data_IF_569912940123
#
_entry.id   IF_569912940123
#
_cell.length_a   1.000
_cell.length_b   1.000
_cell.length_c   1.000
_cell.angle_alpha   90.00
_cell.angle_beta   90.00
_cell.angle_gamma   90.00
#
_symmetry.space_group_name_H-M   'P 1'
#
loop_
_entity.id
_entity.type
_entity.pdbx_description
1 polymer ?
#
# COMPACT_ATOMS: atom_id res chain seq x y z
N UNK A 1 21.83 -11.18 13.59
CA UNK A 1 20.38 -12.10 14.48
C UNK A 1 19.83 -10.61 15.36
N UNK A 2 18.44 -10.96 15.11
CA UNK A 2 17.64 -9.70 16.26
C UNK A 2 17.42 -10.49 17.52
N UNK A 3 17.81 -10.01 18.41
CA UNK A 3 17.91 -11.12 20.02
C UNK A 3 16.72 -10.02 21.12
N UNK A 4 16.70 -8.60 20.63
CA UNK A 4 15.32 -7.93 21.49
C UNK A 4 15.22 -6.97 20.62
N UNK A 5 13.96 -6.59 20.32
CA UNK A 5 12.94 -5.46 20.03
C UNK A 5 12.51 -4.77 20.62
N UNK A 6 13.04 -3.42 21.49
CA UNK A 6 12.08 -2.92 22.40
C UNK A 6 12.08 -1.64 21.35
N UNK A 7 10.21 -1.49 21.13
CA UNK A 7 9.61 -0.64 20.24
C UNK A 7 9.53 0.58 21.32
N UNK A 8 9.35 0.80 21.93
CA UNK A 8 9.19 2.06 23.21
C UNK A 8 10.52 2.61 23.12
N UNK A 9 11.01 2.42 23.13
CA UNK A 9 12.69 2.98 23.64
C UNK A 9 13.57 3.25 21.76
N UNK A 10 12.63 2.11 21.08
CA UNK A 10 13.27 2.30 19.74
C UNK A 10 14.34 1.72 19.43
N UNK A 11 14.69 0.45 20.31
CA UNK A 11 16.10 -0.16 20.53
C UNK A 11 16.33 -1.52 20.28
N UNK A 12 16.73 -1.84 19.34
CA UNK A 12 17.33 -3.05 18.72
C UNK A 12 18.36 -3.38 19.07
N UNK A 13 18.74 -4.72 19.69
CA UNK A 13 19.44 -5.55 20.63
C UNK A 13 19.82 -6.61 19.41
N UNK A 14 21.18 -6.57 18.56
CA UNK A 14 21.55 -7.56 17.61
C UNK A 14 23.06 -8.62 18.10
N UNK A 15 22.99 -9.37 17.54
CA UNK A 15 24.36 -9.73 17.68
C UNK A 15 24.93 -10.56 16.30
N UNK A 16 25.84 -10.29 15.83
CA UNK A 16 26.43 -11.33 14.82
C UNK A 16 26.40 -12.50 14.52
N UNK A 17 25.92 -13.62 13.30
CA UNK A 17 25.75 -14.84 13.45
C UNK A 17 25.89 -15.27 12.26
N UNK A 18 26.17 -16.26 11.80
CA UNK A 18 26.99 -16.41 10.67
C UNK A 18 25.70 -17.32 9.74
N UNK A 19 24.85 -16.58 9.73
CA UNK A 19 23.59 -17.50 8.97
C UNK A 19 23.66 -17.55 7.53
N UNK A 20 22.75 -19.14 6.99
CA UNK A 20 22.98 -18.92 5.50
C UNK A 20 21.47 -18.51 4.67
N UNK A 21 20.65 -18.15 5.68
CA UNK A 21 19.74 -17.60 5.01
C UNK A 21 19.61 -15.99 5.60
N UNK A 22 18.28 -15.28 5.02
CA UNK A 22 18.09 -14.04 4.76
C UNK A 22 16.32 -14.01 5.63
N UNK A 23 15.94 -12.99 6.24
CA UNK A 23 14.38 -12.84 6.41
C UNK A 23 13.52 -11.90 5.61
N UNK A 24 12.17 -12.14 5.26
CA UNK A 24 11.27 -11.37 4.29
C UNK A 24 10.20 -11.11 5.43
N UNK A 25 9.76 -10.12 5.61
CA UNK A 25 8.86 -9.61 6.15
C UNK A 25 6.88 -10.02 5.72
N UNK A 26 6.17 -10.11 5.89
CA UNK A 26 4.64 -10.19 5.68
C UNK A 26 4.11 -9.30 6.22
N UNK A 27 3.29 -8.11 5.66
CA UNK A 27 2.43 -7.42 6.30
C UNK A 27 1.45 -7.33 5.42
N UNK A 28 0.03 -6.88 6.49
CA UNK A 28 -1.23 -6.83 5.71
C UNK A 28 -1.45 -5.29 5.97
N UNK A 29 -2.13 -4.99 4.72
CA UNK A 29 -2.20 -3.51 4.56
C UNK A 29 -3.56 -3.38 4.59
N UNK A 30 -4.26 -2.41 5.18
CA UNK A 30 -5.95 -2.42 4.80
C UNK A 30 -6.32 -0.47 4.78
N UNK A 31 -7.27 0.28 4.29
CA UNK A 31 -7.62 1.23 4.42
C UNK A 31 -8.56 1.48 4.86
N UNK A 32 -9.32 2.72 5.21
CA UNK A 32 -10.49 3.22 5.44
C UNK A 32 -10.48 4.66 5.26
N UNK A 33 -11.66 4.90 4.36
CA UNK A 33 -12.04 6.07 3.71
C UNK A 33 -12.82 6.36 4.98
N UNK A 34 -12.16 7.91 5.14
CA UNK A 34 -12.52 8.79 6.25
C UNK A 34 -13.36 10.16 5.89
N UNK A 35 -13.34 10.42 4.56
CA UNK A 35 -13.81 11.74 4.33
C UNK A 35 -13.78 11.35 2.42
N UNK A 36 -14.57 11.76 1.99
CA UNK A 36 -14.89 11.86 0.32
C UNK A 36 -14.56 13.72 0.61
N UNK A 37 -13.65 14.11 -0.17
CA UNK A 37 -13.55 15.52 -0.97
C UNK A 37 -13.94 15.89 -1.86
N UNK A 38 -13.32 15.24 -3.12
CA UNK A 38 -13.76 15.67 -4.66
C UNK A 38 -14.14 14.10 -4.72
N UNK A 39 -14.92 14.23 -6.01
CA UNK A 39 -15.18 13.05 -7.20
C UNK A 39 -15.01 13.32 -8.59
N UNK A 40 -15.11 12.63 -9.06
CA UNK A 40 -15.31 12.93 -10.57
C UNK A 40 -15.70 11.57 -11.19
N UNK A 41 -16.91 11.40 -12.69
CA UNK A 41 -16.86 10.60 -13.42
C UNK A 41 -15.26 10.36 -14.43
N UNK A 42 -14.47 8.85 -14.48
CA UNK A 42 -13.75 8.90 -15.82
C UNK A 42 -14.10 7.87 -16.24
N UNK A 43 -14.04 7.87 -17.41
CA UNK A 43 -14.43 6.59 -18.39
C UNK A 43 -15.86 5.73 -17.75
N UNK A 44 -15.86 4.39 -17.39
CA UNK A 44 -17.13 3.86 -16.69
C UNK A 44 -16.87 3.93 -15.47
N UNK A 45 -16.46 4.33 -14.92
CA UNK A 45 -16.34 4.25 -13.60
C UNK A 45 -15.92 5.87 -12.56
N UNK A 46 -16.01 5.99 -11.52
CA UNK A 46 -15.86 7.33 -10.84
C UNK A 46 -14.96 7.07 -9.66
N UNK A 47 -13.82 8.10 -9.67
CA UNK A 47 -12.82 8.46 -9.22
C UNK A 47 -13.34 9.09 -7.83
N UNK A 48 -12.53 9.48 -6.79
CA UNK A 48 -12.93 10.20 -5.39
C UNK A 48 -11.59 10.33 -5.37
N UNK A 49 -11.36 11.50 -4.46
CA UNK A 49 -10.02 11.72 -3.87
C UNK A 49 -10.65 12.41 -2.00
N UNK A 50 -10.32 11.85 -0.84
CA UNK A 50 -9.75 12.74 0.00
C UNK A 50 -9.26 11.80 1.24
N UNK A 51 -9.48 11.96 2.43
CA UNK A 51 -8.55 11.69 3.48
C UNK A 51 -8.93 10.16 3.73
N UNK A 52 -7.94 9.36 3.78
CA UNK A 52 -8.05 8.18 4.14
C UNK A 52 -6.99 7.59 5.52
N UNK A 53 -7.38 6.60 6.10
CA UNK A 53 -6.28 6.26 7.04
C UNK A 53 -5.76 4.73 6.54
N UNK A 54 -4.40 4.67 6.57
CA UNK A 54 -3.63 3.70 6.07
C UNK A 54 -2.92 2.68 7.53
N UNK A 55 -3.51 1.31 7.63
CA UNK A 55 -3.12 0.72 8.40
C UNK A 55 -1.87 -0.36 8.33
N UNK A 56 -0.86 -0.28 8.55
CA UNK A 56 -0.03 -1.56 8.00
C UNK A 56 0.75 -2.27 9.48
N UNK A 57 0.31 -3.57 9.49
CA UNK A 57 0.24 -4.69 10.36
C UNK A 57 1.64 -6.14 9.68
N UNK A 58 2.76 -6.18 10.58
CA UNK A 58 3.33 -6.85 10.26
C UNK A 58 3.10 -7.88 10.61
N UNK A 59 2.73 -9.03 10.69
CA UNK A 59 2.00 -10.28 10.84
C UNK A 59 3.15 -11.63 11.26
N UNK A 60 3.85 -11.63 10.04
CA UNK A 60 5.26 -12.80 10.29
C UNK A 60 6.05 -12.06 9.38
N UNK A 61 7.21 -13.04 9.88
CA UNK A 61 8.25 -13.33 9.41
C UNK A 61 8.75 -14.74 8.36
N UNK A 62 9.16 -14.70 7.12
CA UNK A 62 9.78 -16.15 6.32
C UNK A 62 11.59 -15.60 6.59
N UNK A 63 11.87 -17.06 6.78
CA UNK A 63 13.30 -17.35 6.47
C UNK A 63 13.66 -18.06 5.28
N UNK A 64 14.41 -17.71 4.46
CA UNK A 64 14.90 -17.64 3.04
C UNK A 64 16.15 -18.32 2.82
N UNK A 65 16.26 -19.79 2.78
CA UNK A 65 17.68 -19.75 1.88
C UNK A 65 18.55 -18.68 0.79
N UNK A 66 20.02 -18.45 1.73
CA UNK A 66 20.96 -17.87 0.62
C UNK A 66 21.16 -18.11 -0.63
N UNK A 67 21.25 -19.80 -0.84
CA UNK A 67 21.62 -20.73 -1.79
C UNK A 67 20.86 -21.38 -2.83
N UNK A 68 19.65 -21.29 -2.30
CA UNK A 68 18.62 -22.29 -3.11
C UNK A 68 17.57 -21.55 -3.31
N UNK A 69 17.64 -20.14 -2.55
CA UNK A 69 15.98 -19.46 -2.39
C UNK A 69 14.67 -19.91 -2.23
N UNK A 70 14.89 -21.03 -1.56
CA UNK A 70 13.96 -21.50 -0.49
C UNK A 70 13.87 -21.05 0.58
N UNK A 71 12.13 -21.21 1.15
CA UNK A 71 11.24 -20.81 2.00
C UNK A 71 11.61 -21.83 2.61
N UNK A 72 12.76 -21.53 3.89
CA UNK A 72 12.86 -22.33 5.50
C UNK A 72 12.05 -22.71 6.04
N UNK A 73 11.45 -21.19 6.62
CA UNK A 73 10.55 -21.30 7.79
C UNK A 73 9.67 -19.98 7.44
N UNK A 74 8.72 -20.00 8.60
CA UNK A 74 7.88 -19.22 8.75
C UNK A 74 7.89 -18.57 10.25
N UNK A 75 7.70 -17.41 10.84
CA UNK A 75 7.74 -17.25 12.13
C UNK A 75 6.37 -16.19 12.38
N UNK A 76 5.52 -16.32 13.04
CA UNK A 76 4.30 -15.24 13.64
C UNK A 76 5.38 -14.06 14.51
N UNK A 77 4.70 -13.05 14.46
CA UNK A 77 4.97 -11.47 15.18
C UNK A 77 3.70 -11.32 15.46
N UNK A 78 3.95 -10.75 16.50
CA UNK A 78 2.66 -9.86 17.26
C UNK A 78 3.57 -8.27 17.43
N UNK A 79 3.13 -7.69 16.52
CA UNK A 79 3.78 -6.00 16.42
C UNK A 79 2.86 -5.60 16.34
N UNK A 80 2.65 -4.16 17.31
CA UNK A 80 1.45 -3.30 17.21
C UNK A 80 1.29 -2.84 15.46
N UNK A 81 0.44 -2.83 15.29
CA UNK A 81 -0.07 -2.14 13.36
C UNK A 81 0.45 -0.25 13.42
N UNK A 82 0.70 -0.19 12.46
CA UNK A 82 1.39 1.03 12.16
C UNK A 82 0.43 1.86 11.96
N UNK A 83 -0.50 2.49 12.01
CA UNK A 83 -1.66 3.87 11.58
C UNK A 83 -1.10 5.15 11.13
N UNK A 84 -1.89 5.77 9.87
CA UNK A 84 -1.35 6.82 9.82
C UNK A 84 -2.84 7.61 8.89
N UNK A 85 -3.00 8.94 8.97
CA UNK A 85 -4.64 9.62 7.87
C UNK A 85 -3.18 10.23 7.10
N UNK A 86 -4.06 10.09 5.68
CA UNK A 86 -3.34 10.80 4.82
C UNK A 86 -4.31 11.00 3.73
N UNK A 87 -3.77 11.78 2.72
CA UNK A 87 -5.22 12.11 1.42
C UNK A 87 -4.40 10.90 0.06
N UNK A 88 -5.50 10.86 -0.15
CA UNK A 88 -5.48 9.70 -1.82
C UNK A 88 -6.64 9.80 -2.42
N UNK A 89 -6.43 9.29 -3.75
CA UNK A 89 -7.62 8.77 -4.29
C UNK A 89 -7.98 7.54 -4.58
N UNK A 90 -8.84 7.36 -4.64
CA UNK A 90 -9.42 5.77 -5.38
C UNK A 90 -10.35 5.45 -5.98
N UNK A 91 -10.70 4.21 -6.87
CA UNK A 91 -11.31 3.70 -7.97
C UNK A 91 -11.93 2.49 -7.75
N UNK A 92 -13.36 2.36 -8.05
CA UNK A 92 -13.64 1.49 -8.49
C UNK A 92 -13.86 0.60 -9.54
N UNK A 93 -13.73 -0.86 -9.60
CA UNK A 93 -14.17 -1.73 -10.92
C UNK A 93 -15.35 -2.28 -10.82
N UNK A 94 -15.97 -1.28 -11.96
CA UNK A 94 -17.56 -1.71 -12.49
C UNK A 94 -17.80 -3.86 -12.07
N UNK A 95 -19.16 -3.91 -11.87
CA UNK A 95 -19.43 -5.45 -11.15
C UNK A 95 -19.35 -5.78 -12.91
N UNK A 96 -19.84 -5.44 -14.16
CA UNK A 96 -19.81 -5.54 -15.34
C UNK A 96 -18.30 -6.12 -15.70
N UNK A 97 -17.32 -5.55 -15.40
CA UNK A 97 -15.84 -5.58 -15.60
C UNK A 97 -15.49 -6.99 -14.85
N UNK A 98 -15.84 -7.03 -13.56
CA UNK A 98 -15.48 -8.21 -12.72
C UNK A 98 -16.00 -9.20 -13.55
N UNK A 99 -16.93 -9.69 -13.52
CA UNK A 99 -18.13 -10.66 -13.94
C UNK A 99 -17.32 -10.87 -15.52
N UNK A 100 -16.83 -9.85 -16.60
CA UNK A 100 -16.11 -10.61 -17.66
C UNK A 100 -14.77 -11.03 -17.57
N UNK A 101 -13.95 -10.32 -16.54
CA UNK A 101 -12.92 -11.22 -15.98
C UNK A 101 -13.12 -12.06 -15.62
N UNK A 102 -13.99 -12.98 -14.20
CA UNK A 102 -13.87 -14.21 -14.23
C UNK A 102 -14.18 -15.28 -15.16
N UNK A 103 -15.23 -14.57 -16.72
CA UNK A 103 -15.41 -15.77 -17.66
C UNK A 103 -14.45 -15.67 -18.14
N UNK A 104 -13.20 -14.74 -18.75
CA UNK A 104 -12.63 -14.96 -19.46
C UNK A 104 -10.89 -15.19 -18.18
N UNK A 105 -11.10 -15.98 -17.40
CA UNK A 105 -10.14 -16.44 -16.19
C UNK A 105 -9.17 -15.61 -16.16
N UNK A 106 -9.15 -14.53 -16.51
CA UNK A 106 -8.12 -13.46 -16.09
C UNK A 106 -8.46 -13.03 -14.26
N UNK A 107 -6.83 -12.73 -13.11
CA UNK A 107 -6.55 -12.93 -12.03
C UNK A 107 -6.86 -12.02 -11.96
N UNK A 108 -8.29 -11.10 -11.57
CA UNK A 108 -8.48 -9.57 -10.94
C UNK A 108 -7.82 -8.92 -10.09
N UNK A 109 -7.29 -9.83 -8.60
CA UNK A 109 -6.34 -9.42 -7.77
C UNK A 109 -5.08 -8.86 -8.09
N UNK A 110 -4.05 -10.31 -9.72
CA UNK A 110 -2.87 -9.85 -10.58
C UNK A 110 -3.05 -8.52 -11.51
N UNK A 111 -4.43 -8.59 -11.59
CA UNK A 111 -4.95 -7.00 -12.56
C UNK A 111 -4.64 -5.82 -12.01
N UNK A 112 -5.69 -5.29 -10.63
CA UNK A 112 -5.35 -4.52 -10.14
C UNK A 112 -4.15 -4.64 -9.54
N UNK A 113 -3.67 -5.37 -8.75
CA UNK A 113 -1.87 -4.90 -8.43
C UNK A 113 -1.45 -4.37 -9.72
N UNK A 114 -1.28 -5.37 -11.15
CA UNK A 114 -0.53 -4.42 -11.55
C UNK A 114 -0.92 -3.17 -11.90
N UNK A 115 -2.04 -2.69 -12.29
CA UNK A 115 -2.51 -1.27 -12.78
C UNK A 115 -2.17 -0.34 -11.42
N UNK A 116 -2.07 -0.73 -9.79
CA UNK A 116 -1.88 0.10 -8.92
C UNK A 116 -0.09 0.33 -9.35
N UNK A 117 -0.03 -0.57 -9.64
CA UNK A 117 1.75 -0.46 -9.73
C UNK A 117 2.52 0.19 -10.57
N UNK A 118 1.58 0.32 -11.89
CA UNK A 118 1.76 0.98 -13.10
C UNK A 118 1.54 2.66 -13.02
N UNK A 119 0.18 2.89 -12.63
CA UNK A 119 -0.08 3.96 -11.82
C UNK A 119 0.80 4.78 -11.43
N UNK A 120 1.12 4.07 -10.05
CA UNK A 120 2.15 4.54 -9.26
C UNK A 120 3.82 5.05 -9.84
N UNK A 121 4.38 4.03 -10.83
CA UNK A 121 5.54 4.08 -11.61
C UNK A 121 5.39 5.28 -12.38
N UNK A 122 3.90 5.90 -13.21
CA UNK A 122 3.54 6.57 -13.93
C UNK A 122 3.61 8.20 -13.19
N UNK A 123 3.45 8.37 -11.61
CA UNK A 123 3.63 9.31 -10.79
C UNK A 123 4.52 10.12 -11.17
N UNK A 124 6.00 9.83 -10.84
CA UNK A 124 7.42 10.94 -11.09
C UNK A 124 6.88 11.83 -12.19
N UNK A 125 6.37 11.30 -13.42
CA UNK A 125 6.18 12.12 -14.69
C UNK A 125 5.18 13.06 -14.54
N UNK A 126 4.15 12.80 -13.58
CA UNK A 126 2.84 13.86 -13.03
C UNK A 126 3.24 14.80 -12.33
N UNK A 127 3.88 14.66 -11.47
CA UNK A 127 3.90 15.30 -10.18
C UNK A 127 5.55 15.57 -9.81
N UNK A 128 6.10 15.18 -10.19
CA UNK A 128 7.90 15.26 -9.76
C UNK A 128 8.28 15.30 -8.30
N UNK A 129 7.78 13.94 -8.29
CA UNK A 129 7.93 13.39 -7.12
C UNK A 129 8.77 12.04 -6.98
N UNK A 130 9.42 11.47 -6.35
CA UNK A 130 10.11 10.26 -5.73
C UNK A 130 8.69 9.12 -5.65
N UNK A 131 8.57 7.87 -6.85
CA UNK A 131 7.66 6.66 -6.46
C UNK A 131 7.36 6.61 -4.88
N UNK A 132 8.72 6.69 -4.03
CA UNK A 132 8.68 6.16 -2.53
C UNK A 132 7.86 6.88 -1.70
N UNK A 133 7.53 7.76 -2.33
CA UNK A 133 6.36 9.30 -1.71
C UNK A 133 4.60 8.77 -1.82
N UNK A 134 4.87 7.81 -2.87
CA UNK A 134 3.59 7.56 -3.21
C UNK A 134 3.22 5.83 -2.14
N UNK A 135 2.18 5.60 -1.80
CA UNK A 135 1.61 4.27 -1.13
C UNK A 135 0.59 4.16 -2.36
N UNK A 136 0.41 2.76 -2.05
CA UNK A 136 -0.80 2.13 -2.84
C UNK A 136 -1.63 1.10 -2.35
N UNK A 137 -2.50 0.41 -3.04
CA UNK A 137 -3.17 -0.67 -2.07
C UNK A 137 -4.71 -0.94 -2.99
N UNK A 138 -4.46 -2.11 -3.70
CA UNK A 138 -5.12 -2.90 -4.05
C UNK A 138 -6.08 -4.56 -3.15
N UNK A 139 -8.00 -3.85 -3.94
CA UNK A 139 -8.06 -5.01 -2.90
C UNK A 139 -9.17 -5.37 -3.80
N UNK A 140 -9.90 -7.02 -4.48
CA UNK A 140 -10.87 -7.35 -4.54
C UNK A 140 -12.77 -7.12 -4.50
N UNK A 141 -12.50 -6.54 -2.70
CA UNK A 141 -13.35 -6.55 -1.83
C UNK A 141 -12.74 -5.37 -0.95
N UNK A 142 -13.48 -3.91 -1.00
CA UNK A 142 -13.63 -2.76 0.41
C UNK A 142 -14.98 -2.86 0.60
N UNK A 143 -14.76 -2.76 2.27
CA UNK A 143 -16.25 -3.04 2.60
C UNK A 143 -17.41 -1.71 2.41
N UNK A 144 -16.09 -0.48 2.37
CA UNK A 144 -16.82 0.69 1.99
C UNK A 144 -17.32 1.22 0.78
N UNK A 145 -16.77 0.44 -0.20
CA UNK A 145 -17.06 0.80 -1.89
C UNK A 145 -17.57 -0.28 -2.48
N UNK A 146 -18.15 -1.56 -1.28
CA UNK A 146 -18.73 -2.37 -1.78
C UNK A 146 -18.12 -3.27 -3.14
N UNK A 147 -17.00 -3.60 -3.15
CA UNK A 147 -16.90 -4.30 -4.62
C UNK A 147 -15.09 -3.70 -4.69
N UNK A 148 -13.99 -4.40 -5.73
CA UNK A 148 -12.77 -4.19 -6.42
C UNK A 148 -12.69 -2.61 -6.41
N UNK A 149 -11.19 -2.19 -5.48
CA UNK A 149 -11.11 -0.98 -5.59
C UNK A 149 -9.20 -0.77 -5.96
N UNK A 150 -8.78 -0.09 -6.45
CA UNK A 150 -7.43 0.72 -6.07
C UNK A 150 -7.67 1.95 -5.38
N UNK A 151 -6.76 1.75 -4.46
CA UNK A 151 -6.22 3.27 -3.37
C UNK A 151 -4.69 3.54 -3.97
N UNK A 152 -4.57 5.02 -4.07
CA UNK A 152 -3.57 5.49 -4.28
C UNK A 152 -2.97 6.83 -3.76
N UNK A 153 -2.11 6.69 -2.66
CA UNK A 153 -1.87 7.75 -1.67
C UNK A 153 -0.80 8.28 -1.16
N UNK A 154 -0.62 9.26 -0.38
CA UNK A 154 0.35 10.20 -0.26
C UNK A 154 1.17 9.48 0.83
N UNK A 155 2.26 8.55 1.09
CA UNK A 155 2.86 8.08 2.09
C UNK A 155 3.45 8.68 2.90
N UNK A 156 3.19 9.92 3.60
CA UNK A 156 3.66 10.80 4.09
C UNK A 156 1.84 11.20 5.14
N UNK A 157 2.33 10.54 6.41
CA UNK A 157 1.24 11.06 7.33
C UNK A 157 0.81 13.06 6.93
N UNK A 158 -0.84 13.05 7.54
CA UNK A 158 -1.35 14.19 7.06
C UNK A 158 -1.46 14.53 5.34
N UNK A 159 -0.63 14.03 4.82
CA UNK A 159 -0.94 14.20 3.27
C UNK A 159 0.14 15.18 2.90
N UNK A 160 0.55 15.49 1.47
CA UNK A 160 1.89 16.59 1.09
C UNK A 160 0.98 17.23 -0.43
N UNK A 161 -0.25 16.66 -0.43
CA UNK A 161 -0.84 16.85 -1.67
C UNK A 161 -0.52 16.45 -3.40
N UNK A 162 0.30 15.30 -3.45
CA UNK A 162 0.74 14.77 -4.00
C UNK A 162 -0.30 13.86 -5.40
N UNK A 163 -0.97 13.61 -4.22
CA UNK A 163 -2.10 12.48 -5.62
C UNK A 163 -3.59 13.48 -5.75
N UNK A 164 -3.75 14.74 -4.52
CA UNK A 164 -4.38 16.01 -5.15
C UNK A 164 -4.13 16.25 -6.49
N UNK A 165 -2.83 16.34 -6.93
CA UNK A 165 -1.97 17.03 -8.27
C UNK A 165 -2.36 16.13 -8.87
N UNK A 166 -2.12 14.73 -8.85
CA UNK A 166 -2.34 13.63 -9.57
C UNK A 166 -4.12 13.40 -9.92
N UNK A 167 -5.03 13.36 -8.92
CA UNK A 167 -6.22 13.44 -8.52
C UNK A 167 -7.01 14.40 -9.87
N UNK A 168 -6.10 16.02 -10.25
CA UNK A 168 -6.47 16.49 -11.00
C UNK A 168 -6.96 16.15 -12.75
N UNK A 169 -5.73 14.97 -13.15
CA UNK A 169 -5.77 14.27 -14.61
C UNK A 169 -5.25 12.67 -14.42
N UNK A 170 -6.33 12.52 -13.37
CA UNK A 170 -6.22 10.77 -13.15
C UNK A 170 -6.62 9.93 -14.39
N UNK A 171 -7.48 10.69 -15.62
CA UNK A 171 -7.40 9.75 -16.71
C UNK A 171 -6.32 9.98 -17.84
N UNK A 172 -5.01 11.00 -17.71
CA UNK A 172 -4.07 10.56 -18.38
C UNK A 172 -3.35 9.81 -17.10
N UNK A 173 -3.29 9.19 -16.42
CA UNK A 173 -2.47 9.32 -15.58
C UNK A 173 -2.78 7.19 -15.44
N UNK A 174 -4.02 6.74 -15.88
CA UNK A 174 -4.39 5.65 -16.30
C UNK A 174 -3.94 5.46 -17.56
N UNK A 175 -4.23 6.31 -18.66
CA UNK A 175 -4.26 5.83 -19.84
C UNK A 175 -2.17 5.77 -20.37
N UNK A 176 -1.29 6.88 -19.39
CA UNK A 176 -0.21 6.16 -19.59
C UNK A 176 0.30 5.21 -18.71
N UNK A 177 0.02 4.83 -17.71
CA UNK A 177 -0.45 3.33 -16.80
C UNK A 177 -0.68 2.17 -17.86
N UNK A 178 -1.56 2.44 -19.15
CA UNK A 178 -1.81 1.46 -19.51
C UNK A 178 -0.86 1.15 -20.80
N UNK A 179 -0.33 2.74 -21.09
CA UNK A 179 0.31 2.54 -22.13
C UNK A 179 1.86 1.95 -21.74
N UNK A 180 2.42 2.45 -20.98
CA UNK A 180 3.92 1.43 -20.19
C UNK A 180 3.42 0.09 -20.23
N UNK A 181 2.57 -0.20 -19.58
CA UNK A 181 2.22 -1.71 -19.46
C UNK A 181 1.91 -2.47 -20.89
N UNK A 182 1.31 -1.67 -22.06
CA UNK A 182 1.22 -2.46 -23.18
C UNK A 182 2.70 -2.36 -24.03
N UNK A 183 3.59 -1.34 -24.46
CA UNK A 183 4.56 -1.12 -24.67
C UNK A 183 5.90 -2.27 -24.18
N UNK A 184 5.62 -2.58 -23.06
CA UNK A 184 6.41 -3.39 -22.66
C UNK A 184 7.12 -4.96 -23.09
N UNK A 185 7.93 -5.43 -23.29
CA UNK A 185 7.84 -6.16 -24.81
C UNK A 185 7.84 -7.58 -23.46
N UNK A 186 7.55 -7.75 -21.97
CA UNK A 186 7.46 -8.42 -21.18
C UNK A 186 6.55 -9.68 -21.08
N UNK A 187 6.08 -10.86 -20.73
CA UNK A 187 5.15 -11.67 -20.74
C UNK A 187 4.08 -11.79 -19.57
N UNK A 188 4.63 -11.87 -18.53
CA UNK A 188 3.93 -11.57 -17.07
C UNK A 188 4.82 -10.86 -16.25
N UNK A 189 4.99 -9.42 -16.58
CA UNK A 189 5.48 -8.34 -15.89
C UNK A 189 6.27 -8.47 -15.29
N UNK A 190 7.26 -7.20 -15.45
CA UNK A 190 8.57 -6.73 -14.91
C UNK A 190 8.56 -5.72 -14.55
N UNK A 191 9.85 -4.85 -13.65
CA UNK A 191 10.11 -4.15 -13.19
C UNK A 191 10.11 -2.36 -13.58
N UNK A 192 9.59 -2.56 -15.18
CA UNK A 192 9.67 -1.61 -15.72
C UNK A 192 8.47 -1.01 -16.35
N UNK A 193 7.58 -2.18 -16.11
CA UNK A 193 6.00 -1.99 -16.28
C UNK A 193 4.91 -2.18 -15.15
N UNK A 194 5.12 -3.18 -14.24
CA UNK A 194 4.10 -3.70 -13.41
C UNK A 194 4.74 -4.07 -11.62
N UNK A 195 6.10 -3.95 -12.12
CA UNK A 195 6.49 -4.38 -10.62
C UNK A 195 7.23 -3.43 -9.96
N UNK A 196 6.88 -3.60 -8.57
CA UNK A 196 7.51 -2.37 -7.78
C UNK A 196 8.18 -2.64 -6.70
N UNK A 197 9.61 -1.95 -6.57
CA UNK A 197 10.47 -2.30 -5.33
C UNK A 197 9.99 -2.21 -4.02
N UNK A 198 8.77 -1.44 -3.88
CA UNK A 198 8.36 -1.27 -2.55
C UNK A 198 7.12 -2.23 -2.33
N UNK A 199 6.97 -3.26 -3.12
CA UNK A 199 5.78 -3.95 -2.55
C UNK A 199 5.83 -5.33 -1.75
N UNK A 200 4.69 -5.27 -0.55
CA UNK A 200 5.32 -5.78 0.51
C UNK A 200 4.11 -6.90 0.24
N UNK A 201 3.58 -7.18 -0.88
CA UNK A 201 2.95 -8.65 -1.35
C UNK A 201 4.60 -9.27 -2.05
N UNK A 202 5.73 -8.77 -2.42
CA UNK A 202 6.20 -9.20 -2.98
C UNK A 202 6.36 -9.71 -5.03
N UNK A 203 5.93 -8.75 -5.16
CA UNK A 203 4.97 -8.56 -6.51
C UNK A 203 4.00 -9.72 -6.59
N UNK A 204 3.33 -10.22 -5.87
CA UNK A 204 2.03 -11.56 -6.49
C UNK A 204 0.73 -11.48 -5.39
N UNK A 205 0.00 -11.40 -6.13
CA UNK A 205 -0.08 -12.03 -7.33
C UNK A 205 -0.06 -10.80 -8.80
N UNK A 206 0.17 -11.57 -10.08
CA UNK A 206 0.46 -10.14 -10.61
C UNK A 206 -0.08 -10.58 -12.02
N UNK A 207 -0.83 -10.15 -12.88
CA UNK A 207 -1.57 -10.17 -14.23
C UNK A 207 -1.76 -9.19 -15.27
N UNK A 208 -0.55 -8.80 -15.73
CA UNK A 208 -0.17 -7.82 -16.98
C UNK A 208 -1.51 -7.86 -18.07
N UNK A 209 -1.10 -8.70 -18.37
CA UNK A 209 -2.33 -9.17 -19.43
C UNK A 209 -4.05 -8.80 -18.82
N UNK A 210 -4.19 -9.31 -17.99
CA UNK A 210 -5.37 -8.67 -17.04
C UNK A 210 -5.55 -6.99 -16.66
N UNK A 211 -4.42 -6.72 -16.49
CA UNK A 211 -4.68 -4.97 -16.24
C UNK A 211 -5.14 -3.93 -17.33
N UNK A 212 -4.32 -4.71 -18.45
CA UNK A 212 -4.30 -4.08 -20.09
C UNK A 212 -6.14 -4.28 -20.03
N UNK A 213 -6.73 -5.51 -19.89
CA UNK A 213 -7.78 -5.85 -20.30
C UNK A 213 -8.80 -4.88 -19.22
N UNK A 214 -8.77 -5.06 -18.29
CA UNK A 214 -9.50 -3.73 -17.01
C UNK A 214 -9.68 -2.70 -17.74
N UNK A 215 -8.07 -1.94 -18.02
CA UNK A 215 -8.18 -0.78 -18.20
C UNK A 215 -8.60 -0.24 -19.25
N UNK A 216 -9.05 -1.56 -20.61
CA UNK A 216 -9.47 -1.03 -22.20
C UNK A 216 -10.75 -1.07 -21.89
N UNK A 217 -11.85 -1.90 -20.85
CA UNK A 217 -13.08 -2.17 -20.80
C UNK A 217 -13.57 -0.62 -19.84
N UNK A 218 -12.17 -0.42 -19.00
CA UNK A 218 -12.95 1.52 -18.51
C UNK A 218 -12.97 1.79 -19.57
N UNK A 219 -12.34 2.56 -20.30
CA UNK A 219 -12.11 2.82 -21.53
C UNK A 219 -13.31 3.03 -22.33
N UNK A 220 -14.20 1.64 -22.83
CA UNK A 220 -14.59 1.97 -23.83
C UNK A 220 -15.73 1.52 -23.32
N UNK A 221 -16.10 3.05 -23.27
CA UNK A 221 -17.80 3.67 -23.32
C UNK A 221 -17.63 5.63 -23.32
N UNK A 222 -17.87 6.31 -23.95
CA UNK A 222 -17.95 7.72 -23.75
C UNK A 222 -18.55 7.81 -22.45
N UNK A 223 -18.05 8.79 -21.32
CA UNK A 223 -18.49 8.70 -20.21
C UNK A 223 -20.44 9.54 -20.37
N UNK A 224 -20.96 8.78 -19.09
CA UNK A 224 -22.28 9.57 -19.22
C UNK A 224 -22.58 10.76 -18.61
N UNK A 225 -22.67 11.75 -19.09
CA UNK A 225 -22.82 13.50 -18.68
C UNK A 225 -22.86 13.26 -17.46
N UNK A 226 -22.37 13.93 -16.42
CA UNK A 226 -22.35 13.89 -14.91
C UNK A 226 -23.98 14.76 -14.02
N UNK A 227 -23.96 13.70 -12.90
CA UNK A 227 -24.79 14.29 -12.11
C UNK A 227 -23.78 14.03 -10.81
N UNK A 228 -23.19 15.48 -10.22
CA UNK A 228 -22.96 15.63 -9.16
C UNK A 228 -24.16 15.00 -8.12
N UNK A 229 -24.18 14.77 -7.09
CA UNK A 229 -24.58 14.33 -5.96
C UNK A 229 -23.29 14.37 -4.69
N UNK A 230 -23.60 15.68 -4.02
CA UNK A 230 -23.12 15.99 -2.69
C UNK A 230 -23.80 15.90 -1.61
N UNK A 231 -23.78 14.69 -1.32
CA UNK A 231 -24.64 14.32 0.16
C UNK A 231 -24.01 13.92 1.64
N UNK A 232 -23.20 15.11 1.80
CA UNK A 232 -22.37 14.46 3.13
C UNK A 232 -23.66 14.57 4.44
N UNK A 233 -23.77 13.43 5.20
CA UNK A 233 -24.15 13.09 6.25
C UNK A 233 -23.46 11.65 6.31
N UNK A 234 -23.20 11.06 7.80
CA UNK A 234 -23.12 11.97 8.83
C UNK A 234 -23.27 11.22 10.22
N UNK A 235 -21.72 10.71 10.49
CA UNK A 235 -21.53 9.45 11.57
C UNK A 235 -20.04 10.30 12.51
N UNK A 236 -20.73 10.88 13.24
CA UNK A 236 -19.44 11.16 14.32
C UNK A 236 -19.95 11.65 15.51
N UNK A 237 -19.89 10.74 16.56
CA UNK A 237 -19.96 10.43 17.91
C UNK A 237 -20.01 9.46 18.67
N UNK A 238 -19.23 9.50 19.76
CA UNK A 238 -18.87 9.62 20.72
C UNK A 238 -17.29 9.91 21.58
N UNK A 239 -17.18 10.80 22.09
CA UNK A 239 -16.00 10.78 23.08
C UNK A 239 -16.36 10.08 24.42
N UNK A 240 -15.48 9.26 25.01
CA UNK A 240 -15.26 9.75 26.55
C UNK A 240 -14.05 9.17 26.91
N UNK A 241 -13.85 10.57 27.80
CA UNK A 241 -12.31 10.96 28.67
C UNK A 241 -12.83 9.84 29.62
N UNK A 242 -11.46 9.43 30.18
CA UNK A 242 -11.51 9.26 32.07
C UNK A 242 -9.82 8.99 32.02
N UNK A 243 -9.83 9.71 33.11
CA UNK A 243 -8.15 10.08 33.51
C UNK A 243 -8.05 9.25 34.83
N UNK A 244 -7.17 8.17 35.26
CA UNK A 244 -6.70 8.07 36.89
C UNK A 244 -5.37 6.88 36.42
N UNK A 245 -4.23 8.11 36.65
CA UNK A 245 -4.12 7.98 38.33
C UNK A 245 -2.54 6.81 38.62
N UNK A 246 -1.61 7.36 38.71
CA UNK A 246 -0.15 7.09 39.46
C UNK A 246 -0.29 5.98 40.13
N UNK A 247 0.35 4.84 40.46
CA UNK A 247 0.80 4.01 41.12
C UNK A 247 2.77 3.57 41.12
N UNK A 248 3.23 3.63 41.97
CA UNK A 248 4.67 3.79 42.10
C UNK A 248 5.52 2.56 42.65
N UNK A 249 6.46 2.41 42.32
CA UNK A 249 7.69 1.67 42.88
C UNK A 249 7.71 0.34 42.90
N UNK A 250 8.84 -0.47 42.89
CA UNK A 250 10.31 0.08 42.65
C UNK A 250 10.95 -0.87 42.05
N UNK A 251 12.27 0.06 41.38
CA UNK A 251 13.38 -0.70 40.27
C UNK A 251 14.45 -1.54 41.40
N UNK A 252 14.63 -2.62 41.11
CA UNK A 252 15.66 -3.47 41.49
C UNK A 252 16.82 -3.24 40.04
N UNK A 253 17.99 -3.11 40.36
CA UNK A 253 19.10 -2.67 40.10
C UNK A 253 19.91 -4.50 39.96
N UNK A 254 20.11 -4.91 38.86
CA UNK A 254 21.27 -5.72 38.37
C UNK A 254 21.58 -5.39 37.35
N UNK A 255 23.01 -5.09 38.16
CA UNK A 255 24.06 -4.92 36.60
C UNK A 255 24.75 -6.16 36.38
N UNK A 256 25.16 -6.29 35.27
CA UNK A 256 25.52 -7.47 34.48
C UNK A 256 26.74 -6.62 33.41
N UNK A 257 27.74 -5.71 33.59
CA UNK A 257 28.70 -5.41 32.65
C UNK A 257 28.90 -6.32 31.29
N UNK A 258 28.65 -6.05 30.39
CA UNK A 258 29.33 -6.23 29.14
C UNK A 258 29.01 -5.01 28.21
N UNK A 259 30.38 -5.05 27.59
CA UNK A 259 30.71 -3.63 26.63
C UNK A 259 29.63 -3.69 25.36
N UNK A 260 28.34 -3.18 25.75
CA UNK A 260 27.32 -2.82 24.25
C UNK A 260 27.98 -1.83 23.29
N UNK A 261 28.54 -2.00 22.70
CA UNK A 261 28.55 -1.16 21.23
C UNK A 261 27.51 -0.94 20.74
N UNK A 262 27.16 0.03 21.27
CA UNK A 262 25.53 1.50 20.64
C UNK A 262 26.36 1.60 19.40
N UNK A 263 25.33 1.60 18.19
CA UNK A 263 25.34 2.25 17.05
C UNK A 263 23.78 3.25 16.80
N UNK A 264 24.14 4.09 16.12
CA UNK A 264 22.64 4.90 16.06
C UNK A 264 22.65 4.45 14.25
N UNK A 265 21.82 4.01 14.19
CA UNK A 265 21.19 3.84 12.28
C UNK A 265 20.43 5.00 11.71
N UNK A 266 21.50 5.57 10.89
CA UNK A 266 21.05 6.74 10.58
C UNK A 266 20.26 6.26 9.00
N UNK A 267 19.02 6.05 9.18
CA UNK A 267 18.09 5.44 7.06
C UNK A 267 18.35 6.75 6.34
N UNK A 268 18.84 7.97 7.02
CA UNK A 268 19.16 9.16 6.03
C UNK A 268 19.98 9.69 5.62
N UNK A 269 21.03 9.02 5.83
CA UNK A 269 22.21 9.47 5.30
C UNK A 269 23.18 7.91 4.43
N UNK A 270 23.44 7.52 3.56
CA UNK A 270 23.43 7.08 2.47
C UNK A 270 23.52 7.13 0.88
N UNK A 271 23.61 8.40 0.88
CA UNK A 271 23.93 8.94 -0.68
C UNK A 271 24.96 8.56 -1.20
#
# INVERSE_FOLDING_TARGET
MVKNLDIPQRKITVSRDPVAYYTRVRSHKRTEILNIIKSKSIFRTNIYYGKIKVTDQITEYERWCIRTHRRLDRFALDLPPQEFETEGFWFTIPAAIQHECDAQGVDLMGALHAIEHAAIGIFPLMVMVDHRDIGGMSTNYHPQTDGAVIFIYDGIPGGAGLTSAAFADAQRLLHYAQDVIKACPCESGCPSCVQSAQCGSGNRPMDKNGAVFILERLEACKAPKDRIQTESDGLLSKRRTSRAQEGTQPYSQNQASGHLYYGVFDLETQR
#
